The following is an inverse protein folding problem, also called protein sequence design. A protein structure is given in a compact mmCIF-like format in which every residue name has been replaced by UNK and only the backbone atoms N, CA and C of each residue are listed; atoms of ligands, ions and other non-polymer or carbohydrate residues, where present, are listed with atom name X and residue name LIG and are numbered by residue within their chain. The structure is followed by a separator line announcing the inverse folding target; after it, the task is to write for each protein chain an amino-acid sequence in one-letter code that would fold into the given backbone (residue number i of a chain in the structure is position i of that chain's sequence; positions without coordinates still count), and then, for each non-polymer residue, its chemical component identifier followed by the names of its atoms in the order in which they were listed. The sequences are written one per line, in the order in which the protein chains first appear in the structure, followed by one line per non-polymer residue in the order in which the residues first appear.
data_IF_948633850038
#
_entry.id   IF_948633850038
#
_cell.length_a   1.000
_cell.length_b   1.000
_cell.length_c   1.000
_cell.angle_alpha   90.00
_cell.angle_beta   90.00
_cell.angle_gamma   90.00
#
_symmetry.space_group_name_H-M   'P 1'
#
loop_
_entity.id
_entity.type
_entity.pdbx_description
1 polymer ?
#
# COMPACT_ATOMS: atom_id res chain seq x y z
N UNK A 1 -2.76 30.62 2.02
CA UNK A 1 -2.38 29.69 2.73
C UNK A 1 -1.45 28.28 1.78
N UNK A 2 -0.26 28.36 1.64
CA UNK A 2 0.38 27.31 0.44
C UNK A 2 0.02 25.69 1.22
N UNK A 3 -1.20 25.08 0.79
CA UNK A 3 -1.13 23.99 0.71
C UNK A 3 0.14 22.86 0.15
N UNK A 4 1.24 22.51 1.05
CA UNK A 4 2.04 21.79 0.86
C UNK A 4 1.79 20.75 -0.04
N UNK A 5 2.25 20.94 -1.15
CA UNK A 5 1.98 19.52 -2.51
C UNK A 5 2.09 18.33 -1.56
N UNK A 6 1.12 17.11 -1.29
CA UNK A 6 1.41 16.28 -1.24
C UNK A 6 1.82 15.37 -1.82
N UNK A 7 2.75 14.44 -1.69
CA UNK A 7 3.02 13.50 -2.84
C UNK A 7 2.33 12.11 -2.34
N UNK A 8 1.09 11.84 -2.22
CA UNK A 8 0.13 10.44 -2.22
C UNK A 8 0.89 9.68 -3.48
N UNK A 9 0.75 8.31 -3.09
CA UNK A 9 0.37 7.21 -4.17
C UNK A 9 -0.03 6.37 -3.30
N UNK A 10 -1.05 5.18 -4.58
CA UNK A 10 -1.53 3.97 -4.09
C UNK A 10 -0.71 3.03 -5.01
N UNK A 11 -0.29 2.29 -4.14
CA UNK A 11 0.64 0.69 -4.42
C UNK A 11 -0.66 -0.37 -4.89
N UNK A 12 -0.99 -1.28 -5.89
CA UNK A 12 -1.26 -1.98 -6.17
C UNK A 12 -1.05 -3.35 -6.83
N UNK A 13 -1.46 -4.55 -6.35
CA UNK A 13 -1.05 -5.65 -7.07
C UNK A 13 -2.47 -7.06 -6.65
N UNK A 14 -3.03 -7.47 -7.98
CA UNK A 14 -3.54 -8.72 -7.91
C UNK A 14 -4.19 -8.58 -6.48
N UNK A 15 -4.92 -7.45 -6.55
CA UNK A 15 -6.08 -6.97 -5.76
C UNK A 15 -5.46 -6.17 -4.43
N UNK A 16 -4.75 -6.43 -3.97
CA UNK A 16 -4.05 -5.78 -2.59
C UNK A 16 -3.81 -4.50 -2.92
N UNK A 17 -3.77 -3.74 -1.89
CA UNK A 17 -2.86 -2.15 -2.17
C UNK A 17 -3.01 -1.43 -0.45
N UNK A 18 -1.88 -0.78 -0.83
CA UNK A 18 -1.44 0.47 0.35
C UNK A 18 -1.20 1.64 -0.62
N UNK A 19 -1.61 2.71 0.63
CA UNK A 19 -1.15 4.05 0.31
C UNK A 19 0.15 4.68 0.90
N UNK A 20 1.19 5.44 0.24
CA UNK A 20 2.37 5.90 0.67
C UNK A 20 2.09 7.50 0.62
N UNK A 21 2.99 8.47 1.51
CA UNK A 21 2.78 9.80 1.31
C UNK A 21 4.38 9.92 1.43
N UNK A 22 5.34 10.17 0.67
CA UNK A 22 6.64 10.33 0.22
C UNK A 22 7.01 12.15 0.37
N UNK A 23 8.18 12.18 0.58
CA UNK A 23 8.70 13.82 1.19
C UNK A 23 8.53 14.85 0.02
N UNK A 24 8.93 14.09 -1.16
CA UNK A 24 9.58 15.32 -2.75
C UNK A 24 8.91 14.15 -3.75
N UNK A 25 8.43 15.03 -5.05
CA UNK A 25 8.75 14.41 -6.47
C UNK A 25 10.16 13.51 -6.19
N UNK A 26 10.99 13.38 -6.44
CA UNK A 26 12.24 12.51 -6.41
C UNK A 26 11.82 11.15 -5.86
N UNK A 27 11.72 11.38 -4.48
CA UNK A 27 11.03 10.50 -3.50
C UNK A 27 9.90 9.16 -4.39
N UNK A 28 8.57 9.98 -4.56
CA UNK A 28 7.76 9.35 -5.25
C UNK A 28 8.28 9.10 -6.51
N UNK A 29 8.93 8.99 -7.65
CA UNK A 29 9.48 9.01 -8.88
C UNK A 29 10.38 7.88 -8.79
N UNK A 30 11.03 7.26 -7.50
CA UNK A 30 12.03 6.73 -7.39
C UNK A 30 11.12 5.50 -6.45
N UNK A 31 10.59 5.55 -5.64
CA UNK A 31 9.39 4.40 -5.17
C UNK A 31 8.50 3.89 -6.74
N UNK A 32 8.22 4.80 -7.37
CA UNK A 32 7.05 4.55 -8.42
C UNK A 32 7.74 3.32 -9.45
N UNK A 33 9.62 3.37 -9.87
CA UNK A 33 10.30 3.14 -10.61
C UNK A 33 10.05 1.26 -10.11
N UNK A 34 10.75 1.50 -8.48
CA UNK A 34 10.93 0.37 -7.70
C UNK A 34 9.50 -0.46 -7.55
N UNK A 35 8.57 0.08 -7.87
CA UNK A 35 7.52 -0.67 -7.34
C UNK A 35 6.59 -1.60 -8.49
N UNK A 36 7.03 -0.28 -9.55
CA UNK A 36 6.88 -0.72 -10.98
C UNK A 36 7.44 -2.24 -11.77
N UNK A 37 8.90 -2.06 -11.15
CA UNK A 37 9.82 -3.27 -11.38
C UNK A 37 9.13 -4.60 -10.76
N UNK A 38 8.73 -4.26 -9.62
CA UNK A 38 8.23 -5.78 -8.80
C UNK A 38 6.79 -5.96 -9.47
N UNK A 39 6.16 -5.47 -10.51
CA UNK A 39 5.18 -5.28 -11.30
C UNK A 39 3.64 -5.14 -10.25
N UNK A 40 4.27 -3.99 -9.31
CA UNK A 40 3.13 -3.39 -9.13
C UNK A 40 2.51 -1.94 -9.87
N UNK A 41 0.97 -1.86 -9.75
CA UNK A 41 0.60 -0.54 -10.55
C UNK A 41 0.62 0.79 -9.21
N UNK A 42 1.09 1.91 -9.81
CA UNK A 42 1.09 2.58 -9.59
C UNK A 42 0.25 4.00 -9.88
N UNK A 43 -0.41 4.67 -8.88
CA UNK A 43 -1.28 6.04 -8.98
C UNK A 43 -1.26 7.09 -8.27
N UNK A 44 -0.88 8.14 -8.10
CA UNK A 44 -0.68 9.28 -7.77
C UNK A 44 -2.68 9.58 -7.46
N UNK A 45 -2.17 10.29 -6.29
CA UNK A 45 -3.71 10.57 -5.32
C UNK A 45 -3.36 11.63 -4.96
N UNK A 46 -4.44 12.31 -5.28
CA UNK A 46 -4.73 13.70 -4.41
C UNK A 46 -5.11 13.59 -2.84
N UNK A 47 -5.32 14.94 -2.04
CA UNK A 47 -5.68 14.51 -0.19
C UNK A 47 -7.70 14.38 -0.91
N UNK A 48 -7.93 14.77 -1.45
CA UNK A 48 -9.57 14.58 -2.14
C UNK A 48 -9.93 13.09 -2.36
N UNK A 49 -9.09 12.69 -2.92
CA UNK A 49 -9.37 11.11 -3.49
C UNK A 49 -9.08 10.13 -2.47
N UNK A 50 -8.20 10.10 -1.66
CA UNK A 50 -7.52 9.84 -0.47
C UNK A 50 -8.84 9.35 0.25
N UNK A 51 -9.54 10.02 0.83
CA UNK A 51 -10.52 9.61 1.86
C UNK A 51 -11.63 8.90 1.99
N UNK A 52 -12.47 9.34 0.30
CA UNK A 52 -13.49 8.43 0.28
C UNK A 52 -13.01 7.17 -0.59
N UNK A 53 -11.76 6.87 -1.40
CA UNK A 53 -11.87 5.84 -2.26
C UNK A 53 -10.47 5.13 -1.59
N UNK A 54 -9.52 5.10 -0.88
CA UNK A 54 -8.65 4.50 -0.13
C UNK A 54 -8.70 4.79 1.59
N UNK A 55 -9.62 4.77 2.30
CA UNK A 55 -10.21 4.47 3.07
C UNK A 55 -10.17 2.85 3.71
N UNK A 56 -9.09 2.51 4.79
CA UNK A 56 -9.19 1.14 4.92
C UNK A 56 -7.93 0.44 4.48
N UNK A 57 -7.36 1.11 3.53
CA UNK A 57 -5.83 0.89 3.30
C UNK A 57 -4.97 1.12 4.36
N UNK A 58 -3.61 0.15 4.41
CA UNK A 58 -2.48 0.31 4.99
C UNK A 58 -1.98 1.55 4.66
N UNK A 59 -1.94 2.25 5.27
CA UNK A 59 -1.20 3.91 5.23
C UNK A 59 -0.03 4.14 5.46
N UNK A 60 1.17 4.27 4.75
CA UNK A 60 2.83 4.57 5.35
C UNK A 60 3.22 5.92 4.94
N UNK A 61 3.56 6.85 6.01
CA UNK A 61 3.95 7.86 6.15
C UNK A 61 6.03 8.07 5.91
N UNK A 62 6.21 8.02 4.79
CA UNK A 62 7.67 8.23 4.56
C UNK A 62 7.77 9.32 4.64
N UNK A 63 7.33 10.12 5.18
CA UNK A 63 8.19 11.46 5.79
C UNK A 63 8.55 11.09 7.51
N UNK A 64 7.74 10.50 7.78
CA UNK A 64 8.32 9.70 9.32
C UNK A 64 9.30 9.12 9.07
N UNK A 65 11.08 9.44 9.44
CA UNK A 65 11.98 8.56 9.68
C UNK A 65 11.83 7.10 10.06
N UNK A 66 10.91 7.16 10.72
CA UNK A 66 11.10 5.67 11.59
C UNK A 66 9.83 4.21 10.44
N UNK A 67 9.13 5.04 9.56
CA UNK A 67 8.40 4.50 8.30
C UNK A 67 9.59 4.89 7.58
N UNK A 68 10.69 5.68 7.21
CA UNK A 68 10.88 5.13 6.12
C UNK A 68 12.33 4.53 6.23
N UNK A 69 13.01 4.14 7.23
CA UNK A 69 13.68 3.00 7.40
C UNK A 69 13.21 2.16 7.68
N UNK A 70 12.08 1.53 8.02
CA UNK A 70 11.48 0.05 7.92
C UNK A 70 10.49 0.01 6.81
N UNK A 71 10.17 0.93 5.85
CA UNK A 71 9.28 0.37 4.94
C UNK A 71 9.80 0.15 3.75
N UNK A 72 9.66 -1.62 2.91
CA UNK A 72 9.97 -1.88 2.10
C UNK A 72 9.07 -2.47 1.02
N UNK A 73 9.09 -2.21 -0.02
CA UNK A 73 8.18 -2.95 -0.93
C UNK A 73 8.27 -4.35 -0.86
N UNK A 74 9.67 -4.90 -1.00
CA UNK A 74 9.44 -6.61 -0.30
C UNK A 74 8.74 -7.06 0.49
N UNK A 75 8.64 -5.79 1.79
CA UNK A 75 8.35 -7.11 2.76
C UNK A 75 6.82 -6.28 2.77
N UNK A 76 5.89 -5.32 1.83
CA UNK A 76 4.89 -5.75 1.65
C UNK A 76 3.94 -6.62 0.65
N UNK A 77 5.16 -6.95 -0.30
CA UNK A 77 4.89 -7.83 -0.99
C UNK A 77 4.33 -9.57 -0.53
N UNK A 78 5.39 -9.49 0.26
CA UNK A 78 5.80 -11.01 1.74
C UNK A 78 4.54 -10.85 2.17
N UNK A 79 4.25 -9.94 2.43
CA UNK A 79 2.88 -9.96 3.52
C UNK A 79 2.07 -10.14 2.74
N UNK A 80 1.81 -9.82 1.67
CA UNK A 80 0.43 -9.66 0.72
C UNK A 80 0.29 -11.65 0.36
N UNK A 81 1.42 -12.14 0.32
CA UNK A 81 1.30 -13.20 -0.62
C UNK A 81 1.52 -14.22 0.75
N UNK A 82 1.61 -14.31 2.12
CA UNK A 82 1.76 -14.83 3.17
C UNK A 82 0.10 -14.64 3.35
N UNK A 83 -1.04 -13.81 3.01
CA UNK A 83 -2.09 -13.93 3.89
C UNK A 83 -2.83 -14.40 2.42
N UNK A 84 -2.56 -14.44 1.28
CA UNK A 84 -3.12 -15.27 0.14
C UNK A 84 -2.85 -16.43 0.59
N UNK A 85 -1.74 -17.37 0.86
CA UNK A 85 -1.53 -18.61 1.21
C UNK A 85 -2.43 -19.10 2.59
N UNK A 86 -2.51 -18.33 4.00
CA UNK A 86 -3.28 -18.30 4.93
C UNK A 86 -4.79 -18.60 4.16
N UNK A 87 -5.48 -17.73 3.27
CA UNK A 87 -6.64 -17.69 2.95
C UNK A 87 -6.72 -18.94 2.05
N UNK A 88 -5.70 -19.10 1.07
CA UNK A 88 -6.01 -20.18 0.49
C UNK A 88 -5.89 -21.43 1.17
N UNK A 89 -4.92 -22.00 1.94
CA UNK A 89 -5.01 -22.93 3.24
C UNK A 89 -6.23 -22.90 4.14
N UNK A 90 -7.72 -22.32 3.89
CA UNK A 90 -8.43 -22.44 4.44
C UNK A 90 -9.88 -22.26 3.74
N UNK A 91 -10.23 -23.38 2.35
CA UNK A 91 -11.01 -24.14 2.17
C UNK A 91 -11.25 -25.21 2.55
N UNK A 92 -11.73 -25.16 3.78
CA UNK A 92 -11.24 -26.53 4.75
C UNK A 92 -11.77 -25.86 5.92
N UNK A 93 -12.85 -25.39 6.37
CA UNK A 93 -13.64 -25.74 7.34
C UNK A 93 -15.03 -25.13 7.67
N UNK A 94 -16.26 -25.37 6.48
CA UNK A 94 -17.43 -24.86 7.03
C UNK A 94 -18.39 -25.44 8.36
N UNK A 95 -17.82 -25.19 9.25
CA UNK A 95 -18.06 -25.94 10.57
C UNK A 95 -17.84 -24.66 11.85
N UNK A 96 -18.75 -23.67 11.87
CA UNK A 96 -18.73 -22.52 12.78
C UNK A 96 -20.36 -21.92 12.40
N UNK A 97 -21.33 -22.42 12.15
CA UNK A 97 -22.69 -22.20 12.52
C UNK A 97 -23.10 -22.63 13.54
N UNK A 98 -22.96 -21.99 14.57
CA UNK A 98 -23.67 -22.76 15.81
C UNK A 98 -25.06 -22.49 16.27
N UNK A 99 -26.14 -23.66 15.86
CA UNK A 99 -27.41 -23.21 15.87
C UNK A 99 -27.94 -22.86 17.25
#
# INVERSE_FOLDING_TARGET
MTQKKRFLMFLKKDGSGVVVEGRNASDEESLKKEAESKGMTCQSLTIESFYPDYRGYRYFDLRNPVTQETFSIDHVLEAWEADKKHHEGHEGTDEWFIH
#
